data_IF_932689428012
#
_entry.id   IF_932689428012
#
_cell.length_a   1.000
_cell.length_b   1.000
_cell.length_c   1.000
_cell.angle_alpha   90.00
_cell.angle_beta   90.00
_cell.angle_gamma   90.00
#
_symmetry.space_group_name_H-M   'P 1'
#
loop_
_entity.id
_entity.type
_entity.pdbx_description
1 polymer ?
#
# COMPACT_ATOMS: atom_id res chain seq x y z
N UNK A 1 -10.32 16.14 7.84
CA UNK A 1 -9.95 16.82 7.03
C UNK A 1 -10.11 15.76 5.55
N UNK A 2 -10.46 16.62 4.50
CA UNK A 2 -10.56 16.10 3.00
C UNK A 2 -9.40 15.64 2.36
N UNK A 3 -9.19 14.51 2.10
CA UNK A 3 -7.62 13.55 1.10
C UNK A 3 -7.68 14.72 -0.08
N UNK A 4 -6.48 15.37 -0.09
CA UNK A 4 -6.00 16.15 -1.03
C UNK A 4 -5.33 14.86 -2.40
N UNK A 5 -4.34 13.91 -1.80
CA UNK A 5 -3.81 13.31 -2.71
C UNK A 5 -3.01 12.18 -2.06
N UNK A 6 -2.00 11.22 -2.79
CA UNK A 6 -1.66 9.68 -2.30
C UNK A 6 -0.48 9.80 -2.92
N UNK A 7 0.90 9.93 -2.34
CA UNK A 7 2.03 9.63 -3.19
C UNK A 7 2.49 8.13 -2.43
N UNK A 8 3.36 7.54 -3.12
CA UNK A 8 3.76 6.24 -3.20
C UNK A 8 5.07 6.27 -3.50
N UNK A 9 6.29 5.52 -2.34
CA UNK A 9 7.70 5.60 -2.15
C UNK A 9 7.98 3.94 -2.52
N UNK A 10 8.35 3.87 -3.38
CA UNK A 10 9.30 2.29 -3.61
C UNK A 10 10.66 2.14 -3.49
N UNK A 11 10.66 1.81 -1.28
CA UNK A 11 12.59 1.84 -1.36
C UNK A 11 12.68 -0.18 -1.48
N UNK A 12 13.55 -0.28 -1.91
CA UNK A 12 14.58 -1.68 -1.97
C UNK A 12 15.88 -1.38 -1.45
N UNK A 13 16.05 -2.53 -0.23
CA UNK A 13 17.49 -2.65 -0.21
C UNK A 13 18.37 -3.73 -0.77
N UNK A 14 19.53 -4.24 -1.13
CA UNK A 14 20.17 -5.48 -1.36
C UNK A 14 20.33 -5.62 -0.06
N UNK A 15 19.97 -7.29 0.44
CA UNK A 15 21.12 -8.23 2.02
C UNK A 15 21.98 -8.54 1.80
N UNK A 16 22.72 -8.02 2.90
CA UNK A 16 23.77 -8.60 2.69
C UNK A 16 24.54 -10.02 2.71
N UNK A 17 23.39 -10.67 3.81
CA UNK A 17 23.67 -12.01 3.62
C UNK A 17 22.10 -12.94 3.16
N UNK A 18 21.49 -13.12 1.80
CA UNK A 18 20.39 -13.42 1.48
C UNK A 18 20.02 -14.99 2.38
N UNK A 19 19.20 -14.82 2.60
CA UNK A 19 18.34 -16.06 3.08
C UNK A 19 17.07 -16.73 2.11
N UNK A 20 17.23 -18.00 3.27
CA UNK A 20 16.00 -19.04 2.28
C UNK A 20 14.92 -19.10 2.90
N UNK A 21 13.53 -19.58 2.65
CA UNK A 21 12.49 -19.55 2.92
C UNK A 21 11.95 -20.41 1.58
N UNK A 22 10.54 -21.30 2.33
CA UNK A 22 10.24 -22.42 1.53
C UNK A 22 10.43 -22.10 0.03
N UNK A 23 9.42 -20.86 -0.30
CA UNK A 23 9.70 -20.62 -2.09
C UNK A 23 10.83 -20.09 -2.86
N UNK A 24 11.97 -19.95 -1.88
CA UNK A 24 13.20 -19.66 -2.61
C UNK A 24 14.34 -18.93 -1.96
N UNK A 25 15.24 -17.93 -2.19
CA UNK A 25 16.10 -16.89 -1.88
C UNK A 25 15.45 -16.16 -1.80
N UNK A 26 15.59 -14.75 -0.94
CA UNK A 26 15.68 -13.34 -0.60
C UNK A 26 16.56 -12.70 -0.92
N UNK A 27 17.22 -12.30 -1.81
CA UNK A 27 18.05 -10.87 -2.64
C UNK A 27 18.48 -9.88 -1.92
N UNK A 28 16.68 -8.67 -1.67
CA UNK A 28 16.78 -7.56 -1.12
C UNK A 28 15.05 -7.62 -0.06
N UNK A 29 15.40 -6.89 0.59
CA UNK A 29 14.44 -6.06 1.23
C UNK A 29 13.79 -4.94 0.27
N UNK A 30 12.41 -4.80 0.62
CA UNK A 30 11.42 -3.78 -0.15
C UNK A 30 10.32 -3.77 0.41
N UNK A 31 10.34 -2.27 0.56
CA UNK A 31 8.80 -1.89 0.92
C UNK A 31 7.69 -0.56 0.59
N UNK A 32 7.26 -0.07 0.75
CA UNK A 32 6.42 0.64 0.35
C UNK A 32 5.22 1.17 1.18
N UNK A 33 6.32 2.61 0.95
CA UNK A 33 5.58 3.59 2.05
C UNK A 33 4.34 4.92 1.26
N UNK A 34 3.28 4.85 1.76
CA UNK A 34 2.41 5.91 1.65
C UNK A 34 2.52 6.75 1.88
N UNK A 35 2.36 7.76 1.68
CA UNK A 35 2.05 9.41 1.77
C UNK A 35 0.61 9.61 1.51
N UNK A 36 -0.26 10.34 2.76
CA UNK A 36 -1.47 10.82 2.20
C UNK A 36 -1.52 12.25 2.98
N UNK A 37 -1.65 13.06 2.16
CA UNK A 37 -2.00 14.63 1.57
C UNK A 37 -3.40 15.04 2.12
N UNK A 38 -3.52 15.51 3.43
CA UNK A 38 -4.91 16.62 3.29
C UNK A 38 -4.80 17.59 2.83
N UNK A 39 -5.86 18.49 2.35
CA UNK A 39 -6.37 19.93 2.14
C UNK A 39 -5.56 20.83 2.75
N UNK A 40 -5.14 20.63 4.10
CA UNK A 40 -4.73 21.65 5.16
C UNK A 40 -3.23 21.49 4.81
N UNK A 41 -2.39 20.33 4.64
CA UNK A 41 -1.34 20.40 4.45
C UNK A 41 -0.57 19.29 5.10
N UNK A 42 -1.51 18.57 6.01
CA UNK A 42 -1.24 17.50 6.96
C UNK A 42 -0.74 15.90 6.23
N UNK A 43 0.19 15.67 6.37
CA UNK A 43 0.72 14.13 5.98
C UNK A 43 0.35 13.02 6.83
N UNK A 44 0.00 12.06 6.55
CA UNK A 44 0.12 10.69 6.97
C UNK A 44 0.64 9.74 6.25
N UNK A 45 1.44 8.38 7.24
CA UNK A 45 2.96 7.69 6.37
C UNK A 45 1.96 6.27 7.02
N UNK A 46 1.70 5.45 5.92
CA UNK A 46 1.75 4.01 6.15
C UNK A 46 2.71 3.32 5.70
N UNK A 47 2.76 1.81 5.59
CA UNK A 47 4.05 1.09 4.95
C UNK A 47 2.59 0.23 4.62
N UNK A 48 3.06 -0.63 3.16
CA UNK A 48 2.74 -1.42 2.72
C UNK A 48 3.75 -3.08 3.08
N UNK A 49 2.98 -3.90 3.62
CA UNK A 49 4.04 -5.19 3.07
C UNK A 49 4.50 -5.68 1.83
N UNK A 50 6.00 -6.06 2.06
CA UNK A 50 6.40 -6.88 0.18
C UNK A 50 6.43 -8.00 1.08
N UNK A 51 6.33 -9.21 0.31
CA UNK A 51 6.68 -10.39 1.03
C UNK A 51 8.14 -10.45 0.32
N UNK A 52 9.06 -11.15 0.66
CA UNK A 52 10.35 -11.65 0.52
C UNK A 52 10.84 -11.51 -1.42
N UNK A 53 10.41 -12.27 -1.93
CA UNK A 53 10.33 -12.00 -3.39
C UNK A 53 9.38 -11.41 -3.91
N UNK A 54 8.34 -10.52 -3.03
CA UNK A 54 7.71 -9.39 -3.61
C UNK A 54 8.16 -8.06 -4.57
N UNK A 55 7.90 -7.85 -5.50
CA UNK A 55 8.17 -6.71 -5.98
C UNK A 55 7.39 -5.64 -5.50
N UNK A 56 8.08 -4.15 -4.71
CA UNK A 56 7.54 -2.97 -4.57
C UNK A 56 6.32 -2.42 -4.97
N UNK A 57 6.84 -2.87 -6.87
CA UNK A 57 5.64 -2.21 -7.25
C UNK A 57 4.36 -2.94 -7.69
N UNK A 58 4.42 -4.18 -7.65
CA UNK A 58 3.22 -4.45 -7.10
C UNK A 58 1.63 -4.13 -6.28
N UNK A 59 2.25 -4.06 -5.02
CA UNK A 59 1.47 -2.78 -4.08
C UNK A 59 1.22 -2.02 -4.32
N UNK A 60 2.27 -0.73 -4.83
CA UNK A 60 2.66 0.37 -5.25
C UNK A 60 1.27 0.57 -6.69
N UNK A 61 1.34 -0.69 -7.48
CA UNK A 61 0.58 -0.42 -8.76
C UNK A 61 -1.27 -0.35 -8.07
N UNK A 62 -1.30 -1.15 -6.70
CA UNK A 62 -2.69 -1.39 -6.54
C UNK A 62 -3.46 0.20 -5.88
N UNK A 63 -2.77 0.75 -5.28
CA UNK A 63 -2.88 1.97 -4.32
C UNK A 63 -2.99 2.97 -5.50
N UNK A 64 -1.59 2.95 -6.67
CA UNK A 64 -2.08 4.24 -7.57
C UNK A 64 -2.84 4.12 -8.22
N UNK A 65 -3.37 2.90 -9.14
CA UNK A 65 -4.02 2.68 -10.16
C UNK A 65 -5.33 2.17 -9.80
N UNK A 66 -5.94 1.48 -8.00
CA UNK A 66 -6.75 0.99 -7.87
C UNK A 66 -7.48 1.73 -7.02
N UNK A 67 -6.55 2.05 -5.73
CA UNK A 67 -7.57 2.59 -4.47
C UNK A 67 -7.10 4.16 -4.54
N UNK A 68 -6.20 4.62 -5.27
CA UNK A 68 -6.25 6.03 -5.05
C UNK A 68 -7.33 6.99 -5.14
N UNK A 69 -8.08 6.73 -6.63
CA UNK A 69 -9.46 7.56 -7.09
C UNK A 69 -10.22 7.60 -6.06
N UNK A 70 -10.20 6.35 -5.49
CA UNK A 70 -11.98 5.67 -4.24
C UNK A 70 -11.44 6.80 -3.27
N UNK A 71 -10.61 7.05 -2.72
CA UNK A 71 -9.88 7.70 -1.39
C UNK A 71 -9.66 9.22 -1.31
N UNK A 72 -9.27 9.68 -2.93
CA UNK A 72 -9.34 11.25 -3.00
C UNK A 72 -10.26 12.04 -3.27
N UNK A 73 -10.17 13.13 -2.05
CA UNK A 73 -11.89 13.80 -1.68
C UNK A 73 -12.60 13.05 -1.11
N UNK A 74 -12.49 12.20 -0.24
CA UNK A 74 -13.07 11.58 1.21
C UNK A 74 -12.21 11.85 2.47
N UNK A 75 -12.82 12.08 3.36
CA UNK A 75 -12.79 12.51 4.57
C UNK A 75 -11.87 11.31 5.63
N UNK A 76 -10.79 12.10 5.69
CA UNK A 76 -10.28 11.10 6.40
C UNK A 76 -10.35 10.10 8.26
N UNK A 77 -11.63 10.73 8.45
CA UNK A 77 -12.19 10.13 9.64
C UNK A 77 -13.05 9.14 9.28
N UNK A 78 -13.89 8.99 8.08
CA UNK A 78 -14.42 7.78 7.82
C UNK A 78 -14.11 7.19 7.43
N UNK A 79 -13.26 6.07 7.96
CA UNK A 79 -11.85 5.35 7.95
C UNK A 79 -12.29 3.95 7.93
N UNK A 80 -13.46 3.54 8.21
CA UNK A 80 -14.55 2.19 7.96
C UNK A 80 -15.56 2.07 6.88
N UNK A 81 -15.79 3.41 6.08
CA UNK A 81 -16.00 3.50 4.85
C UNK A 81 -15.41 3.25 3.71
N UNK A 82 -13.89 4.12 4.16
CA UNK A 82 -12.82 4.08 2.96
C UNK A 82 -12.41 2.46 2.86
N UNK A 83 -12.09 1.58 4.40
CA UNK A 83 -11.99 0.78 4.15
C UNK A 83 -12.58 -0.60 3.40
N UNK A 84 -14.07 -0.30 3.68
CA UNK A 84 -14.95 -1.57 2.96
C UNK A 84 -15.03 -0.93 1.57
N UNK A 85 -14.78 0.05 1.05
CA UNK A 85 -15.15 0.47 -0.46
C UNK A 85 -13.34 -0.13 -1.15
N UNK A 86 -12.50 0.15 -0.32
CA UNK A 86 -11.20 -0.53 -1.08
C UNK A 86 -11.46 -2.02 -0.85
N UNK A 87 -11.72 -2.90 0.32
CA UNK A 87 -12.24 -4.15 -0.05
C UNK A 87 -12.71 -4.51 -0.95
N UNK A 88 -13.75 -3.59 -0.97
CA UNK A 88 -14.56 -4.73 -1.77
C UNK A 88 -14.30 -3.84 -3.32
N UNK A 89 -13.33 -3.22 -3.70
CA UNK A 89 -12.64 -2.90 -4.82
C UNK A 89 -11.79 -4.23 -5.05
N UNK A 90 -11.17 -4.51 -4.13
CA UNK A 90 -10.02 -5.51 -4.08
C UNK A 90 -10.70 -6.98 -5.00
N UNK A 91 -12.40 -7.14 -4.99
CA UNK A 91 -13.17 -8.75 -5.19
C UNK A 91 -12.47 -9.06 -6.31
N UNK A 92 -12.61 -8.03 -7.69
CA UNK A 92 -11.32 -9.05 -8.68
C UNK A 92 -9.89 -9.71 -8.46
N UNK A 93 -9.53 -8.48 -7.51
CA UNK A 93 -8.15 -9.70 -7.27
C UNK A 93 -8.06 -10.88 -6.14
N UNK A 94 -8.92 -11.64 -5.93
CA UNK A 94 -9.26 -11.85 -4.14
C UNK A 94 -9.48 -11.80 -3.34
N UNK A 95 -9.42 -10.27 -2.77
CA UNK A 95 -9.44 -9.79 -1.24
C UNK A 95 -8.32 -10.48 -0.20
N UNK A 96 -7.35 -10.94 -1.00
CA UNK A 96 -5.99 -11.20 -0.08
C UNK A 96 -4.55 -10.69 -0.74
N UNK A 97 -3.73 -11.27 -0.19
CA UNK A 97 -2.39 -11.09 -0.98
C UNK A 97 -2.29 -9.72 -0.86
N UNK A 98 -1.30 -9.20 -2.12
CA UNK A 98 -1.35 -8.08 -2.42
C UNK A 98 -2.05 -7.10 -2.26
N UNK A 99 -3.44 -7.25 -2.62
CA UNK A 99 -3.89 -6.19 -2.75
C UNK A 99 -4.15 -5.70 -1.20
N UNK A 100 -4.54 -6.73 0.02
CA UNK A 100 -5.17 -6.26 1.28
C UNK A 100 -3.37 -5.70 1.65
N UNK A 101 -2.74 -6.23 1.65
CA UNK A 101 -1.33 -5.47 1.56
C UNK A 101 -0.91 -4.18 1.47
N UNK A 102 -1.50 -4.01 0.18
CA UNK A 102 -1.63 -2.44 -0.09
C UNK A 102 -2.75 -1.42 0.45
N UNK A 103 -3.91 -2.35 0.89
CA UNK A 103 -5.10 -1.56 1.54
C UNK A 103 -4.40 -1.23 2.85
N UNK A 104 -3.68 -2.07 3.86
CA UNK A 104 -3.41 -2.67 4.85
C UNK A 104 -2.08 -0.66 4.90
N UNK A 105 -1.74 -0.65 3.51
CA UNK A 105 -0.73 0.59 4.22
C UNK A 105 -1.21 1.62 3.48
N UNK A 106 -2.11 1.69 3.56
CA UNK A 106 -2.94 3.16 3.25
C UNK A 106 -3.93 3.23 4.07
N UNK A 107 -4.63 2.24 4.99
CA UNK A 107 -4.99 2.27 5.87
C UNK A 107 -4.48 3.26 7.40
N UNK A 108 -3.36 2.63 7.50
CA UNK A 108 -2.42 3.20 8.16
C UNK A 108 -2.51 4.87 8.23
#
# INVERSE_FOLDING_TARGET
MIIKDINVHKISAKIDKPFKFSQGWVYQRSSVIVEVIGEDGTRGYGESMCHGQQSPHLAAAFIEHCYRNEVIGKDSLDVEVIWETLYNKSRPFGQRGIALNALSGLDM
#
